data_IF_172481459923
#
_entry.id   IF_172481459923
#
_cell.length_a   1.000
_cell.length_b   1.000
_cell.length_c   1.000
_cell.angle_alpha   90.00
_cell.angle_beta   90.00
_cell.angle_gamma   90.00
#
_symmetry.space_group_name_H-M   'P 1'
#
loop_
_entity.id
_entity.type
_entity.pdbx_description
1 polymer ?
#
# COMPACT_ATOMS: atom_id res chain seq x y z
N UNK A 1 7.86 14.05 2.44
CA UNK A 1 7.63 13.42 0.77
C UNK A 1 8.54 12.19 0.50
N UNK A 2 9.54 12.39 0.95
CA UNK A 2 11.05 12.08 1.16
C UNK A 2 10.77 10.60 1.10
N UNK A 3 10.25 10.11 2.18
CA UNK A 3 9.44 8.30 2.36
C UNK A 3 8.98 7.89 0.88
N UNK A 4 8.03 8.88 0.27
CA UNK A 4 7.34 8.66 -0.88
C UNK A 4 7.92 7.88 -2.38
N UNK A 5 9.35 8.97 -2.37
CA UNK A 5 10.10 9.08 -3.33
C UNK A 5 10.94 8.23 -3.88
N UNK A 6 11.11 7.68 -2.34
CA UNK A 6 12.35 6.72 -2.35
C UNK A 6 11.76 4.80 -1.89
N UNK A 7 10.73 4.90 -1.89
CA UNK A 7 10.00 3.80 -1.60
C UNK A 7 9.38 2.70 -2.99
N UNK A 8 9.85 1.64 -2.56
CA UNK A 8 9.76 0.54 -3.74
C UNK A 8 7.81 -0.21 -3.87
N UNK A 9 7.43 0.38 -2.56
CA UNK A 9 6.51 -0.35 -2.23
C UNK A 9 5.75 0.68 -1.62
N UNK A 10 4.23 0.93 -1.99
CA UNK A 10 3.53 1.50 -0.68
C UNK A 10 2.19 1.14 -0.44
N UNK A 11 1.55 0.45 1.04
CA UNK A 11 0.79 -0.03 1.36
C UNK A 11 -0.15 1.71 1.99
N UNK A 12 -1.59 1.37 1.20
CA UNK A 12 -2.28 2.12 1.41
C UNK A 12 -3.39 1.62 2.38
N UNK A 13 -3.81 1.87 3.64
CA UNK A 13 -4.64 1.07 4.62
C UNK A 13 -6.13 1.91 4.90
N UNK A 14 -6.79 1.67 5.16
CA UNK A 14 -8.21 2.05 5.51
C UNK A 14 -8.35 3.77 4.92
N UNK A 15 -7.66 3.63 3.71
CA UNK A 15 -8.11 5.39 3.17
C UNK A 15 -9.46 5.56 1.98
N UNK A 16 -9.74 6.38 1.82
CA UNK A 16 -10.75 6.36 -0.02
C UNK A 16 -9.57 7.35 -0.95
N UNK A 17 -8.33 7.87 -0.01
CA UNK A 17 -7.18 8.45 -0.96
C UNK A 17 -7.87 9.73 -1.62
N UNK A 18 -8.80 11.02 -0.82
CA UNK A 18 -9.80 11.67 -1.55
C UNK A 18 -9.46 12.84 -0.85
N UNK A 19 -8.65 12.72 0.20
CA UNK A 19 -8.40 13.90 1.00
C UNK A 19 -6.73 14.93 0.48
N UNK A 20 -6.73 15.81 0.25
CA UNK A 20 -5.25 17.09 0.02
C UNK A 20 -5.10 17.38 1.36
N UNK A 21 -3.21 17.02 1.78
CA UNK A 21 -2.31 16.89 0.84
C UNK A 21 -1.87 15.16 0.28
N UNK A 22 -2.62 14.66 1.98
CA UNK A 22 -2.26 13.15 1.90
C UNK A 22 -2.28 12.09 0.87
N UNK A 23 -3.38 12.48 -0.51
CA UNK A 23 -3.76 11.84 -1.36
C UNK A 23 -2.25 12.07 -2.35
N UNK A 24 -1.70 13.24 -2.37
CA UNK A 24 -0.12 13.73 -3.42
C UNK A 24 0.79 12.55 -2.98
N UNK A 25 0.94 11.93 -1.50
CA UNK A 25 1.74 10.97 -0.98
C UNK A 25 1.96 9.83 -2.53
N UNK A 26 0.71 9.06 -2.56
CA UNK A 26 0.64 7.96 -3.65
C UNK A 26 0.77 8.30 -5.16
N UNK A 27 0.68 9.98 -5.91
CA UNK A 27 1.38 9.82 -6.64
C UNK A 27 2.86 10.35 -6.93
N UNK A 28 3.46 10.70 -6.02
CA UNK A 28 4.98 10.75 -5.77
C UNK A 28 5.26 9.82 -5.73
N UNK A 29 4.55 8.80 -5.10
CA UNK A 29 5.41 7.35 -4.86
C UNK A 29 5.35 6.48 -6.15
N UNK A 30 4.08 6.45 -7.20
CA UNK A 30 3.82 5.80 -8.49
C UNK A 30 4.76 6.43 -9.10
N UNK A 31 5.28 7.58 -9.34
CA UNK A 31 5.42 9.02 -10.46
C UNK A 31 7.53 8.22 -10.16
N UNK A 32 7.74 7.82 -9.14
CA UNK A 32 9.30 7.30 -8.38
C UNK A 32 9.05 5.91 -8.77
N UNK A 33 8.39 5.19 -9.32
CA UNK A 33 8.32 4.13 -9.45
C UNK A 33 8.00 2.83 -8.31
N UNK A 34 7.24 3.41 -7.29
CA UNK A 34 6.54 2.38 -6.44
C UNK A 34 5.48 1.58 -6.51
N UNK A 35 5.82 0.35 -6.54
CA UNK A 35 4.57 -0.15 -6.69
C UNK A 35 3.12 0.25 -5.40
N UNK A 36 2.23 -0.19 -5.90
CA UNK A 36 0.83 0.29 -5.13
C UNK A 36 0.35 -0.57 -4.65
N UNK A 37 -0.38 -0.93 -3.01
CA UNK A 37 -1.38 -1.82 -2.91
C UNK A 37 -2.28 -0.95 -1.93
N UNK A 38 -3.47 -1.24 -2.34
CA UNK A 38 -4.67 -0.72 -1.30
C UNK A 38 -5.81 -1.73 -0.28
N UNK A 39 -5.52 -1.71 0.60
CA UNK A 39 -6.29 -2.49 1.77
C UNK A 39 -7.60 -1.69 2.34
N UNK A 40 -8.40 -2.00 1.06
CA UNK A 40 -9.87 -1.49 1.77
C UNK A 40 -10.69 -2.53 1.68
N UNK A 41 -11.96 -1.99 2.83
CA UNK A 41 -13.06 -3.08 2.39
C UNK A 41 -14.33 -2.52 1.22
N UNK A 42 -13.85 -1.52 0.53
CA UNK A 42 -14.84 -0.81 -0.30
C UNK A 42 -14.05 -0.30 -1.76
N UNK A 43 -14.14 -0.27 -2.37
CA UNK A 43 -13.40 0.13 -3.44
C UNK A 43 -13.32 1.53 -3.46
N UNK A 44 -13.02 1.97 -3.54
CA UNK A 44 -12.23 3.84 -3.38
C UNK A 44 -11.97 4.58 -4.90
N UNK A 45 -11.75 5.67 -4.70
CA UNK A 45 -10.93 6.61 -6.27
C UNK A 45 -9.40 6.39 -6.24
N UNK A 46 -8.98 5.52 -5.56
CA UNK A 46 -7.55 5.39 -5.65
C UNK A 46 -7.46 3.49 -6.54
N UNK A 47 -8.88 2.90 -6.55
CA UNK A 47 -8.59 1.59 -6.71
C UNK A 47 -8.36 1.34 -8.13
N UNK A 48 -8.29 2.43 -8.98
CA UNK A 48 -7.64 2.13 -10.31
C UNK A 48 -7.04 2.40 -10.73
N UNK A 49 -5.97 3.00 -9.48
CA UNK A 49 -4.63 3.72 -9.49
C UNK A 49 -3.44 2.78 -9.19
N UNK A 50 -4.08 1.87 -8.27
CA UNK A 50 -3.12 0.85 -7.78
C UNK A 50 -2.97 -0.63 -8.20
N UNK A 51 -1.46 -1.13 -7.80
CA UNK A 51 -1.21 -2.30 -8.47
C UNK A 51 -2.20 -3.55 -8.04
N UNK A 52 -2.26 -3.45 -7.18
CA UNK A 52 -2.60 -4.31 -6.17
C UNK A 52 -3.91 -4.09 -5.07
N UNK A 53 -5.01 -5.03 -4.89
CA UNK A 53 -6.26 -4.64 -3.96
C UNK A 53 -6.35 -5.98 -3.19
N UNK A 54 -6.70 -5.79 -1.91
CA UNK A 54 -6.83 -6.38 -0.58
C UNK A 54 -8.06 -6.05 -0.50
N UNK A 55 -9.34 -6.46 -0.96
CA UNK A 55 -10.54 -6.21 -0.18
C UNK A 55 -11.17 -6.92 1.19
N UNK A 56 -11.04 -6.07 1.93
CA UNK A 56 -11.30 -6.21 3.44
C UNK A 56 -10.73 -5.52 4.24
N UNK A 57 -11.49 -5.74 5.96
CA UNK A 57 -10.77 -5.11 6.67
C UNK A 57 -9.82 -5.10 7.42
N UNK A 58 -8.46 -3.89 7.13
CA UNK A 58 -7.09 -3.97 7.22
C UNK A 58 -6.86 -5.14 8.64
N UNK A 59 -7.27 -4.90 9.72
CA UNK A 59 -7.50 -5.69 10.88
C UNK A 59 -7.25 -7.28 10.56
N UNK A 60 -8.12 -8.05 9.26
CA UNK A 60 -8.02 -8.74 8.80
C UNK A 60 -7.16 -9.29 7.81
N UNK A 61 -7.06 -8.07 7.15
CA UNK A 61 -6.04 -8.56 5.90
C UNK A 61 -4.65 -8.40 6.38
N UNK A 62 -4.09 -7.24 7.19
CA UNK A 62 -2.68 -7.43 7.14
C UNK A 62 -2.21 -8.20 7.93
N UNK A 63 -2.86 -9.27 9.14
CA UNK A 63 -2.15 -10.38 9.92
C UNK A 63 -2.45 -11.65 9.21
N UNK A 64 -3.20 -11.48 7.80
CA UNK A 64 -3.60 -12.94 6.98
C UNK A 64 -2.02 -12.59 6.11
N UNK A 65 -1.63 -11.39 5.84
CA UNK A 65 -0.65 -10.84 4.84
C UNK A 65 0.85 -11.59 5.62
N UNK A 66 1.03 -10.85 6.69
CA UNK A 66 2.24 -11.07 7.30
C UNK A 66 2.44 -12.47 7.75
N UNK A 67 1.60 -13.21 8.18
CA UNK A 67 1.38 -14.72 8.18
C UNK A 67 2.02 -15.57 7.02
N UNK A 68 2.09 -14.74 5.83
CA UNK A 68 2.44 -15.24 4.89
C UNK A 68 3.42 -15.06 4.10
N UNK A 69 4.02 -14.22 4.97
CA UNK A 69 5.51 -13.33 4.58
C UNK A 69 6.59 -14.45 5.60
N UNK A 70 5.93 -14.19 6.88
CA UNK A 70 6.77 -15.26 7.69
C UNK A 70 7.21 -16.21 7.62
N UNK A 71 6.18 -17.51 6.62
CA UNK A 71 6.77 -18.40 5.83
C UNK A 71 8.03 -18.44 4.85
N UNK A 72 7.79 -17.46 4.25
CA UNK A 72 8.84 -16.82 3.36
C UNK A 72 10.23 -15.99 3.99
N UNK A 73 10.60 -15.95 4.94
CA UNK A 73 12.21 -15.28 5.54
C UNK A 73 13.32 -15.78 5.19
N UNK A 74 13.74 -15.12 3.89
CA UNK A 74 15.18 -15.21 3.79
C UNK A 74 15.25 -13.91 4.81
N UNK A 75 16.19 -14.18 5.27
CA UNK A 75 16.56 -12.96 6.54
C UNK A 75 18.17 -12.55 5.34
N UNK A 76 17.41 -11.22 4.81
CA UNK A 76 18.60 -10.15 4.05
C UNK A 76 19.20 -9.21 5.48
N UNK A 77 19.83 -9.95 5.91
CA UNK A 77 20.79 -8.99 6.96
C UNK A 77 21.81 -8.16 5.89
N UNK A 78 22.06 -7.06 5.88
CA UNK A 78 22.89 -5.97 5.73
C UNK A 78 24.19 -5.94 6.58
#
# INVERSE_FOLDING_TARGET
MEAARTSQLLLIVGTSGAVQPAASVLVVARESGARLIEINPQVSALSGLVDWRLQGPAGCCLPALIARLGATGRSTTV
#
